data_IF_212676687965
#
_entry.id   IF_212676687965
#
_cell.length_a   1.000
_cell.length_b   1.000
_cell.length_c   1.000
_cell.angle_alpha   90.00
_cell.angle_beta   90.00
_cell.angle_gamma   90.00
#
_symmetry.space_group_name_H-M   'P 1'
#
loop_
_entity.id
_entity.type
_entity.pdbx_description
1 polymer ?
#
# COMPACT_ATOMS: atom_id res chain seq x y z
N UNK A 1 -16.23 0.01 -1.70
CA UNK A 1 -16.45 -1.41 -0.45
C UNK A 1 -16.20 -2.66 -0.72
N UNK A 2 -15.65 -3.56 -0.60
CA UNK A 2 -14.45 -4.67 -1.37
C UNK A 2 -16.07 -5.67 -0.53
N UNK A 3 -16.33 -6.55 -1.55
CA UNK A 3 -16.54 -8.06 -0.56
C UNK A 3 -16.21 -8.22 1.05
N UNK A 4 -14.59 -8.51 0.81
CA UNK A 4 -13.75 -8.75 1.95
C UNK A 4 -14.13 -8.08 2.61
N UNK A 5 -13.81 -6.40 2.58
CA UNK A 5 -14.27 -5.73 3.50
C UNK A 5 -15.77 -5.91 4.09
N UNK A 6 -16.59 -5.78 3.66
CA UNK A 6 -18.17 -6.25 3.88
C UNK A 6 -18.01 -6.83 4.94
N UNK A 7 -17.44 -8.60 4.47
CA UNK A 7 -17.54 -9.76 5.47
C UNK A 7 -16.59 -8.77 6.63
N UNK A 8 -15.59 -8.84 6.65
CA UNK A 8 -14.99 -7.95 8.05
C UNK A 8 -15.58 -7.46 8.68
N UNK A 9 -16.53 -6.56 8.38
CA UNK A 9 -17.15 -5.66 9.57
C UNK A 9 -18.28 -6.23 9.68
N UNK A 10 -18.76 -6.74 9.73
CA UNK A 10 -19.74 -7.91 10.02
C UNK A 10 -19.71 -9.14 10.88
N UNK A 11 -18.67 -9.68 10.90
CA UNK A 11 -18.08 -10.79 11.06
C UNK A 11 -17.88 -10.90 12.64
N UNK A 12 -18.54 -9.66 13.47
CA UNK A 12 -18.57 -9.86 14.90
C UNK A 12 -20.05 -10.01 15.30
N UNK A 13 -20.85 -9.72 14.36
CA UNK A 13 -22.66 -10.15 14.43
C UNK A 13 -23.00 -11.11 13.46
N UNK A 14 -22.25 -11.48 12.89
CA UNK A 14 -22.65 -12.53 12.00
C UNK A 14 -21.81 -13.64 11.51
N UNK A 15 -22.52 -14.98 11.08
CA UNK A 15 -21.61 -15.74 10.73
C UNK A 15 -20.93 -15.63 9.54
N UNK A 16 -19.22 -16.01 9.59
CA UNK A 16 -19.22 -15.56 8.73
C UNK A 16 -19.28 -16.01 7.43
N UNK A 17 -19.55 -18.03 7.49
CA UNK A 17 -20.07 -18.67 6.13
C UNK A 17 -21.27 -17.98 5.32
N UNK A 18 -22.18 -17.23 5.95
CA UNK A 18 -23.50 -16.85 5.78
C UNK A 18 -23.01 -15.68 4.93
N UNK A 19 -22.18 -14.96 5.33
CA UNK A 19 -21.58 -13.29 4.73
C UNK A 19 -21.47 -13.53 3.34
N UNK A 20 -20.39 -14.72 3.55
CA UNK A 20 -19.77 -15.06 2.27
C UNK A 20 -20.70 -15.67 1.14
N UNK A 21 -21.59 -16.49 1.60
CA UNK A 21 -22.56 -16.73 0.91
C UNK A 21 -22.99 -15.47 0.15
N UNK A 22 -23.87 -14.76 0.51
CA UNK A 22 -24.79 -13.98 0.53
C UNK A 22 -24.06 -12.50 -0.50
N UNK A 23 -22.10 -12.53 -0.24
CA UNK A 23 -21.52 -11.83 -1.23
C UNK A 23 -20.82 -12.64 -2.13
N UNK A 24 -21.22 -13.35 -2.64
CA UNK A 24 -20.91 -14.83 -3.35
C UNK A 24 -18.96 -14.83 -3.16
N UNK A 25 -18.46 -14.84 -1.90
CA UNK A 25 -17.24 -15.08 -1.67
C UNK A 25 -16.70 -15.99 -0.79
N UNK A 26 -15.87 -17.22 -1.54
CA UNK A 26 -15.21 -18.31 -1.10
C UNK A 26 -14.49 -18.06 -0.20
N UNK A 27 -14.90 -18.37 0.78
CA UNK A 27 -14.28 -19.01 2.77
C UNK A 27 -13.01 -18.90 2.25
N UNK A 28 -12.52 -19.74 1.68
CA UNK A 28 -10.47 -19.48 2.07
C UNK A 28 -10.33 -18.28 1.35
N UNK A 29 -10.89 -17.52 0.25
CA UNK A 29 -10.84 -15.88 -0.03
C UNK A 29 -11.03 -15.04 1.02
N UNK A 30 -11.87 -15.01 1.84
CA UNK A 30 -12.09 -14.57 2.95
C UNK A 30 -10.27 -14.63 4.21
N UNK A 31 -9.98 -15.62 4.34
CA UNK A 31 -9.28 -16.11 5.22
C UNK A 31 -8.25 -15.71 4.79
N UNK A 32 -7.62 -15.94 3.63
CA UNK A 32 -6.42 -15.41 2.64
C UNK A 32 -6.13 -13.71 2.68
N UNK A 33 -7.32 -13.64 2.69
CA UNK A 33 -7.65 -11.70 2.32
C UNK A 33 -6.95 -11.74 4.25
N UNK A 34 -7.95 -11.77 5.08
CA UNK A 34 -7.86 -11.31 6.38
C UNK A 34 -6.36 -11.84 7.11
N UNK A 35 -5.81 -12.67 6.55
CA UNK A 35 -4.26 -13.18 6.93
C UNK A 35 -3.47 -12.54 5.91
N UNK A 36 -3.49 -11.63 5.27
CA UNK A 36 -2.46 -10.68 4.29
C UNK A 36 -3.04 -9.18 4.95
N UNK A 37 -4.12 -9.33 5.60
CA UNK A 37 -4.05 -7.76 6.29
C UNK A 37 -3.03 -6.97 6.90
N UNK A 38 -2.28 -7.73 8.04
CA UNK A 38 -0.65 -7.48 8.27
C UNK A 38 0.61 -6.76 7.18
N UNK A 39 0.46 -7.81 6.26
CA UNK A 39 1.08 -7.56 4.95
C UNK A 39 1.02 -6.16 3.87
N UNK A 40 -0.90 -5.95 3.92
CA UNK A 40 -0.74 -4.69 3.29
C UNK A 40 -0.70 -3.51 4.42
N UNK A 41 -1.07 -3.76 5.61
CA UNK A 41 -0.57 -2.39 6.42
C UNK A 41 0.75 -2.46 6.30
N UNK A 42 1.80 -3.12 6.17
CA UNK A 42 2.98 -3.05 6.32
C UNK A 42 3.37 -1.96 5.00
N UNK A 43 3.11 -2.56 3.90
CA UNK A 43 3.13 -2.11 2.67
C UNK A 43 2.25 -0.46 2.45
N UNK A 44 1.73 -0.27 3.00
CA UNK A 44 1.14 0.91 2.84
C UNK A 44 1.96 1.66 3.58
N UNK A 45 2.49 1.56 5.00
CA UNK A 45 3.29 2.46 5.82
C UNK A 45 4.56 2.27 4.89
N UNK A 46 5.10 1.56 4.40
CA UNK A 46 6.59 1.99 3.33
C UNK A 46 6.29 2.87 2.81
N UNK A 47 5.19 2.69 1.80
CA UNK A 47 4.62 3.37 0.92
C UNK A 47 4.46 4.58 1.02
N UNK A 48 4.41 5.00 2.57
CA UNK A 48 4.06 6.38 2.95
C UNK A 48 5.45 6.74 3.54
N UNK A 49 6.21 5.74 3.71
CA UNK A 49 8.06 6.63 4.40
C UNK A 49 8.35 6.82 2.97
N UNK A 50 8.26 6.14 1.95
CA UNK A 50 8.40 6.60 0.63
C UNK A 50 8.47 7.97 -0.57
N UNK A 51 6.77 8.00 0.01
CA UNK A 51 5.71 9.36 -0.22
C UNK A 51 6.81 10.32 0.70
N UNK A 52 7.32 10.31 1.93
CA UNK A 52 7.71 11.59 2.42
C UNK A 52 9.22 11.79 2.02
N UNK A 53 9.61 11.11 1.52
CA UNK A 53 10.99 10.65 1.03
C UNK A 53 11.43 11.17 -0.25
N UNK A 54 10.61 10.88 -1.44
CA UNK A 54 10.27 11.49 -2.61
C UNK A 54 9.81 13.35 -2.30
N UNK A 55 9.32 13.87 -1.57
CA UNK A 55 8.41 15.20 -1.44
C UNK A 55 9.68 16.16 -0.75
N UNK A 56 10.96 15.10 -0.06
CA UNK A 56 12.10 15.80 0.52
C UNK A 56 13.20 16.37 -0.88
N UNK A 57 13.44 15.23 -1.46
CA UNK A 57 14.03 15.22 -2.09
C UNK A 57 13.41 15.97 -3.45
N UNK A 58 11.99 16.27 -3.83
CA UNK A 58 11.51 16.90 -4.71
C UNK A 58 11.46 18.85 -4.06
N UNK A 59 11.47 19.06 -2.49
CA UNK A 59 11.27 20.28 -1.86
C UNK A 59 12.61 20.85 -2.47
N UNK A 60 14.20 20.31 -2.43
CA UNK A 60 15.44 20.24 -2.78
C UNK A 60 15.30 20.58 -3.95
N UNK A 61 14.57 19.94 -4.95
CA UNK A 61 15.20 20.16 -6.39
C UNK A 61 13.97 19.58 -7.10
N UNK A 62 13.11 20.62 -7.53
CA UNK A 62 12.01 20.32 -8.17
C UNK A 62 11.57 19.86 -9.75
N UNK A 63 13.13 20.13 -10.50
CA UNK A 63 13.41 19.36 -11.80
C UNK A 63 14.31 18.08 -11.72
N UNK A 64 14.43 17.32 -10.38
CA UNK A 64 14.36 15.91 -10.28
C UNK A 64 13.15 15.14 -10.94
N UNK A 65 14.20 14.01 -12.09
CA UNK A 65 12.53 13.13 -12.53
C UNK A 65 13.03 12.06 -12.11
N UNK A 66 12.42 11.45 -12.66
CA UNK A 66 11.81 9.82 -11.66
C UNK A 66 13.14 8.87 -11.35
N UNK A 67 14.04 8.93 -12.51
CA UNK A 67 15.27 8.23 -12.20
C UNK A 67 16.23 8.48 -11.09
N UNK A 68 16.30 10.23 -11.11
CA UNK A 68 17.24 10.59 -10.12
C UNK A 68 16.65 10.43 -8.73
N UNK A 69 15.23 10.87 -8.57
CA UNK A 69 14.34 10.27 -7.05
C UNK A 69 14.73 8.81 -6.83
N UNK A 70 14.80 7.77 -7.87
CA UNK A 70 14.91 6.71 -7.53
C UNK A 70 16.43 5.84 -7.18
N UNK A 71 17.30 6.89 -7.35
CA UNK A 71 18.59 6.39 -7.09
C UNK A 71 18.79 7.11 -5.71
N UNK A 72 18.67 8.36 -5.55
CA UNK A 72 18.70 8.92 -4.04
C UNK A 72 17.78 7.92 -3.10
N UNK A 73 16.13 7.63 -3.75
CA UNK A 73 15.91 6.89 -2.67
C UNK A 73 16.22 5.42 -2.40
N UNK A 74 17.06 4.80 -3.11
CA UNK A 74 17.17 3.73 -2.96
C UNK A 74 19.06 3.91 -2.63
N UNK A 75 19.62 4.89 -2.38
CA UNK A 75 21.22 5.15 -1.79
C UNK A 75 21.29 4.88 -0.23
N UNK A 76 20.17 4.70 0.80
CA UNK A 76 19.97 4.69 1.91
C UNK A 76 19.46 3.70 2.18
N UNK A 77 19.28 2.32 1.44
CA UNK A 77 18.14 1.10 1.56
C UNK A 77 19.09 -0.11 1.45
N UNK A 78 18.55 -0.92 1.83
CA UNK A 78 19.22 -2.37 1.67
C UNK A 78 18.70 -2.87 0.72
N UNK A 79 19.33 -4.06 0.06
CA UNK A 79 19.47 -4.10 -1.68
C UNK A 79 17.65 -4.88 -1.62
N UNK A 80 17.37 -5.49 -0.54
CA UNK A 80 15.76 -6.00 -0.72
C UNK A 80 14.41 -5.32 -0.90
N UNK A 81 15.19 -3.90 -0.49
CA UNK A 81 14.01 -2.74 -0.17
C UNK A 81 14.42 -1.88 -1.02
N UNK A 82 15.04 -1.90 -2.07
CA UNK A 82 14.78 -1.25 -3.38
C UNK A 82 13.85 -1.05 -4.20
N UNK A 83 13.11 0.04 -4.76
CA UNK A 83 12.58 0.57 -5.80
C UNK A 83 12.83 0.35 -7.30
N UNK A 84 12.08 0.06 -8.08
CA UNK A 84 12.41 0.62 -9.60
C UNK A 84 11.88 1.85 -9.71
N UNK A 85 11.91 2.87 -10.74
CA UNK A 85 11.30 4.26 -10.71
C UNK A 85 9.85 4.19 -11.20
N UNK A 86 9.27 2.92 -12.09
CA UNK A 86 8.08 2.89 -11.94
C UNK A 86 7.03 2.97 -10.33
N UNK A 87 7.95 2.35 -9.70
CA UNK A 87 6.59 2.15 -8.16
C UNK A 87 7.17 3.46 -7.64
N UNK A 88 8.20 3.88 -7.58
CA UNK A 88 8.25 5.90 -7.15
C UNK A 88 7.74 6.78 -7.45
N UNK A 89 7.15 6.43 -9.09
CA UNK A 89 6.08 7.14 -9.65
C UNK A 89 5.09 7.20 -9.45
N UNK A 90 4.47 5.90 -9.04
CA UNK A 90 3.01 5.38 -8.50
C UNK A 90 3.25 6.23 -7.25
N UNK A 91 3.71 5.87 -6.37
CA UNK A 91 3.84 6.08 -5.27
C UNK A 91 3.78 7.67 -4.32
N UNK A 92 4.56 8.82 -5.81
CA UNK A 92 4.53 9.88 -5.74
C UNK A 92 3.12 10.22 -5.99
N UNK A 93 2.48 10.01 -7.24
CA UNK A 93 1.33 9.72 -7.69
C UNK A 93 0.29 9.63 -6.60
N UNK A 94 -0.01 8.43 -5.63
CA UNK A 94 -0.93 8.09 -4.85
C UNK A 94 -0.87 8.92 -3.80
N UNK A 95 0.45 9.20 -3.09
CA UNK A 95 0.39 10.23 -2.40
C UNK A 95 0.58 12.06 -2.51
N UNK A 96 0.58 12.35 -3.65
CA UNK A 96 0.36 13.58 -4.12
C UNK A 96 -0.45 14.55 -3.03
N UNK A 97 -1.07 14.32 -2.57
CA UNK A 97 -2.63 15.01 -1.94
C UNK A 97 -2.31 15.10 -0.26
N UNK A 98 -1.16 14.07 0.08
CA UNK A 98 -0.82 13.50 1.90
C UNK A 98 -0.58 15.14 2.54
N UNK A 99 -1.14 15.21 3.40
CA UNK A 99 -0.90 16.25 4.03
C UNK A 99 0.34 15.75 5.27
N UNK A 100 1.87 16.69 5.52
CA UNK A 100 2.62 16.10 6.66
C UNK A 100 2.12 15.38 7.40
#
# INVERSE_FOLDING_TARGET
>A
MTASKFVADHSDTYQVKRLCEIVELERSSYYAWKSAEPARAARTEADAQRADRIRAIHAQDNTSGAPRITAELNDSVAADEKVNHKRAVWVGLTHRDRAP
#
